data_IF_148188541083
#
_entry.id   IF_148188541083
#
_cell.length_a   1.000
_cell.length_b   1.000
_cell.length_c   1.000
_cell.angle_alpha   90.00
_cell.angle_beta   90.00
_cell.angle_gamma   90.00
#
_symmetry.space_group_name_H-M   'P 1'
#
loop_
_entity.id
_entity.type
_entity.pdbx_description
1 polymer ?
#
# COMPACT_ATOMS: atom_id res chain seq x y z
N UNK A 1 12.94 9.78 9.76
CA UNK A 1 11.99 8.64 8.52
C UNK A 1 11.31 8.38 9.29
N UNK A 2 10.80 8.64 10.29
CA UNK A 2 9.28 8.27 10.66
C UNK A 2 7.80 8.95 10.28
N UNK A 3 8.57 10.09 9.21
CA UNK A 3 7.65 10.88 8.79
C UNK A 3 7.47 10.69 6.89
N UNK A 4 7.93 9.46 6.66
CA UNK A 4 7.53 9.75 5.58
C UNK A 4 6.87 8.09 5.50
N UNK A 5 5.51 8.44 4.81
CA UNK A 5 4.61 7.80 4.48
C UNK A 5 5.14 6.71 3.69
N UNK A 6 4.95 4.92 4.29
CA UNK A 6 5.49 4.18 3.41
C UNK A 6 3.89 2.75 3.14
N UNK A 7 3.65 2.73 1.38
CA UNK A 7 3.04 1.96 1.47
C UNK A 7 3.84 0.20 0.69
N UNK A 8 3.23 -0.43 1.09
CA UNK A 8 3.83 -1.59 0.16
C UNK A 8 3.08 -2.62 -0.47
N UNK A 9 3.74 -2.62 -1.49
CA UNK A 9 3.07 -3.25 -2.92
C UNK A 9 3.76 -5.15 -2.78
N UNK A 10 2.87 -5.85 -2.80
CA UNK A 10 3.09 -7.48 -2.75
C UNK A 10 2.42 -8.14 -3.65
N UNK A 11 3.21 -9.59 -3.90
CA UNK A 11 2.39 -10.17 -4.49
C UNK A 11 1.39 -11.33 -3.39
N UNK A 12 1.60 -11.06 -2.31
CA UNK A 12 1.52 -11.87 -0.85
C UNK A 12 -0.33 -11.48 -0.55
N UNK A 13 -1.02 -12.12 -0.64
CA UNK A 13 -2.32 -11.82 0.54
C UNK A 13 -2.55 -12.67 1.31
N UNK A 14 -1.32 -13.01 1.93
CA UNK A 14 -1.18 -14.11 3.14
C UNK A 14 -1.19 -13.21 4.71
N UNK A 15 -2.65 -13.77 5.72
CA UNK A 15 -2.18 -12.58 6.63
C UNK A 15 -1.25 -11.84 7.17
N UNK A 16 -0.26 -13.12 7.40
CA UNK A 16 0.63 -12.93 8.47
C UNK A 16 1.81 -11.94 7.50
N UNK A 17 1.97 -11.50 6.48
CA UNK A 17 2.48 -10.68 5.76
C UNK A 17 1.92 -9.25 6.05
N UNK A 18 0.67 -9.31 6.03
CA UNK A 18 0.05 -8.16 6.66
C UNK A 18 0.02 -7.62 7.71
N UNK A 19 0.54 -8.13 8.76
CA UNK A 19 0.65 -7.91 10.41
C UNK A 19 1.85 -7.89 10.00
N UNK A 20 3.09 -8.20 9.46
CA UNK A 20 4.57 -8.03 10.14
C UNK A 20 4.22 -6.52 9.27
N UNK A 21 3.52 -6.47 8.43
CA UNK A 21 4.26 -5.03 7.40
C UNK A 21 3.46 -3.89 7.95
N UNK A 22 2.38 -3.93 8.54
CA UNK A 22 2.26 -2.58 9.83
C UNK A 22 3.04 -2.75 11.14
N UNK A 23 3.42 -4.13 11.98
CA UNK A 23 4.41 -3.95 12.62
C UNK A 23 5.65 -3.26 12.36
N UNK A 24 6.08 -3.17 11.21
CA UNK A 24 7.73 -2.78 10.66
C UNK A 24 6.85 -0.94 10.30
N UNK A 25 5.56 -0.71 10.25
CA UNK A 25 5.37 0.99 10.16
C UNK A 25 5.10 1.20 8.72
N UNK A 26 4.84 0.09 8.38
CA UNK A 26 3.31 0.15 6.97
C UNK A 26 2.45 1.46 7.39
N UNK A 27 1.96 2.32 6.53
CA UNK A 27 1.08 3.23 6.25
C UNK A 27 0.20 2.64 5.70
N UNK A 28 0.41 1.74 5.14
CA UNK A 28 -1.00 0.97 4.01
C UNK A 28 -0.25 -0.32 3.01
N UNK A 29 -0.96 -1.44 3.05
CA UNK A 29 -0.77 -2.68 2.55
C UNK A 29 -1.53 -2.66 0.92
N UNK A 30 -1.03 -3.32 -0.10
CA UNK A 30 -1.90 -3.38 -1.07
C UNK A 30 -1.11 -4.72 -2.06
N UNK A 31 -1.88 -5.81 -2.14
CA UNK A 31 -1.44 -6.64 -3.62
C UNK A 31 -1.71 -6.11 -4.65
N UNK A 32 -0.70 -6.79 -5.68
CA UNK A 32 -0.40 -6.26 -6.65
C UNK A 32 -1.58 -6.20 -7.73
N UNK A 33 -1.78 -8.10 -7.24
CA UNK A 33 -3.63 -8.06 -7.89
C UNK A 33 -4.27 -6.71 -7.98
N UNK A 34 -4.58 -6.26 -6.49
CA UNK A 34 -5.86 -5.19 -6.21
C UNK A 34 -5.34 -4.01 -7.37
N UNK A 35 -4.17 -3.83 -7.40
CA UNK A 35 -3.60 -2.65 -8.47
C UNK A 35 -3.84 -2.63 -9.77
N UNK A 36 -3.61 -4.20 -10.29
CA UNK A 36 -3.44 -4.39 -11.73
C UNK A 36 -5.08 -4.55 -12.25
N UNK A 37 -5.91 -4.97 -11.30
CA UNK A 37 -7.26 -5.81 -11.40
C UNK A 37 -8.17 -4.22 -11.60
N UNK A 38 -8.37 -3.40 -11.11
CA UNK A 38 -9.29 -2.14 -10.82
C UNK A 38 -9.17 -1.19 -12.25
N UNK A 39 -8.06 -1.11 -12.69
CA UNK A 39 -8.09 0.05 -14.59
C UNK A 39 -6.43 -0.52 -14.64
N UNK A 40 -6.07 0.16 -16.08
CA UNK A 40 -4.77 0.13 -16.61
C UNK A 40 -4.38 1.33 -15.44
N UNK A 41 -3.35 1.16 -15.14
CA UNK A 41 -2.78 1.06 -13.67
C UNK A 41 -2.03 2.55 -14.16
N UNK A 42 -3.17 3.90 -13.34
CA UNK A 42 -2.29 5.15 -13.78
C UNK A 42 -1.67 5.29 -11.91
N UNK A 43 -0.02 5.47 -12.34
CA UNK A 43 0.36 5.47 -10.87
C UNK A 43 -0.18 6.72 -10.05
N UNK A 44 -0.42 7.76 -10.65
CA UNK A 44 -1.22 9.03 -9.48
C UNK A 44 -2.32 8.21 -8.69
N UNK A 45 -2.88 7.63 -9.37
CA UNK A 45 -4.36 7.28 -8.57
C UNK A 45 -3.72 6.00 -7.33
N UNK A 46 -2.79 5.71 -7.62
CA UNK A 46 -1.94 4.43 -6.65
C UNK A 46 -1.36 6.11 -5.22
N UNK A 47 -0.72 6.99 -5.78
CA UNK A 47 -0.27 8.10 -4.94
C UNK A 47 -1.30 8.39 -4.15
N UNK A 48 -2.25 9.23 -5.33
CA UNK A 48 -3.59 9.76 -4.26
C UNK A 48 -4.10 8.80 -3.34
N UNK A 49 -4.43 7.56 -3.79
CA UNK A 49 -4.41 6.61 -2.27
C UNK A 49 -3.84 6.77 -1.61
N UNK A 50 -2.94 6.81 -1.43
CA UNK A 50 -1.60 6.11 -0.67
C UNK A 50 -1.29 7.81 0.52
N UNK A 51 -1.71 8.87 -0.09
CA UNK A 51 -1.74 9.97 0.25
C UNK A 51 -3.08 10.22 1.01
N UNK A 52 -4.14 9.91 0.84
CA UNK A 52 -5.59 10.14 1.43
C UNK A 52 -5.63 8.98 3.01
N UNK A 53 -4.81 7.94 2.73
CA UNK A 53 -4.62 7.26 3.59
C UNK A 53 -3.57 7.76 4.87
N UNK A 54 -2.13 8.27 4.64
CA UNK A 54 -1.23 9.29 5.34
C UNK A 54 -2.04 10.18 6.10
N UNK A 55 -2.99 10.57 5.65
CA UNK A 55 -3.82 12.14 6.45
C UNK A 55 -3.11 13.08 5.48
N UNK A 56 -2.70 13.63 4.85
CA UNK A 56 -1.78 14.54 4.01
C UNK A 56 -2.59 14.67 2.53
#
# INVERSE_FOLDING_TARGET
LRDIPVAVLTASDEPEDIIRSYRGGADSYFTKSVLFIKKGADPATILDTVMAMAGV
#
